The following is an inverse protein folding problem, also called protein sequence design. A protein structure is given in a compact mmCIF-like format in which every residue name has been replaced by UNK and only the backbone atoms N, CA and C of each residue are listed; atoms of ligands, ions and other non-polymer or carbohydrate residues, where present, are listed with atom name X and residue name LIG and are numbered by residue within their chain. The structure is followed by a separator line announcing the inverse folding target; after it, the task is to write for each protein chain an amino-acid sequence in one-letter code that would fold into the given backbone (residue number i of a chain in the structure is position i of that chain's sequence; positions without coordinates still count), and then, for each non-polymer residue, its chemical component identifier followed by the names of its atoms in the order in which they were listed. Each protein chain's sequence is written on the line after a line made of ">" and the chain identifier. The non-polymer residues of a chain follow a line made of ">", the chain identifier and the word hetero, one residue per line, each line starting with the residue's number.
data_IF_125597709426
#
_entry.id   IF_125597709426
#
_cell.length_a   1.000
_cell.length_b   1.000
_cell.length_c   1.000
_cell.angle_alpha   90.00
_cell.angle_beta   90.00
_cell.angle_gamma   90.00
#
_symmetry.space_group_name_H-M   'P 1'
#
loop_
_entity.id
_entity.type
_entity.pdbx_description
1 polymer ?
#
# COMPACT_ATOMS: atom_id res chain seq x y z
N UNK A 1 1.55 -3.76 24.74
CA UNK A 1 1.43 -4.34 23.75
C UNK A 1 2.91 -4.90 22.62
N UNK A 2 2.96 -6.34 22.45
CA UNK A 2 4.15 -6.32 21.22
C UNK A 2 3.66 -6.59 20.43
N UNK A 3 4.18 -6.12 18.98
CA UNK A 3 3.73 -6.25 17.86
C UNK A 3 3.71 -8.26 17.15
N UNK A 4 2.98 -8.36 16.75
CA UNK A 4 2.75 -9.52 16.14
C UNK A 4 3.26 -9.57 14.78
N UNK A 5 4.40 -10.97 14.91
CA UNK A 5 5.01 -11.51 13.65
C UNK A 5 4.37 -10.83 12.62
N UNK A 6 4.94 -10.89 11.40
CA UNK A 6 3.73 -10.65 10.48
C UNK A 6 5.02 -10.86 9.04
N UNK A 7 4.55 -11.67 7.98
CA UNK A 7 5.53 -12.50 6.86
C UNK A 7 5.57 -11.42 6.06
N UNK A 8 6.47 -10.66 5.62
CA UNK A 8 6.70 -10.23 4.18
C UNK A 8 7.70 -10.63 3.20
N UNK A 9 6.80 -11.06 1.91
CA UNK A 9 7.63 -11.55 1.02
C UNK A 9 7.32 -11.69 -0.03
N UNK A 10 9.03 -10.74 -0.58
CA UNK A 10 9.33 -10.39 -2.18
C UNK A 10 10.54 -11.32 -3.09
N UNK A 11 9.63 -11.21 -4.20
CA UNK A 11 10.01 -12.02 -5.02
C UNK A 11 10.87 -11.32 -6.09
N UNK A 12 11.95 -11.66 -6.95
CA UNK A 12 12.35 -10.62 -8.28
C UNK A 12 12.26 -12.23 -9.18
N UNK A 13 12.55 -12.20 -10.13
CA UNK A 13 12.89 -12.98 -10.92
C UNK A 13 13.11 -12.78 -12.50
N UNK A 14 14.37 -12.67 -13.20
CA UNK A 14 14.59 -12.74 -14.65
C UNK A 14 14.94 -13.80 -15.27
N UNK A 15 14.91 -13.97 -16.71
CA UNK A 15 15.74 -14.70 -17.74
C UNK A 15 15.76 -14.06 -18.38
N UNK A 16 16.70 -13.96 -19.58
CA UNK A 16 16.86 -14.12 -20.85
C UNK A 16 16.96 -15.24 -21.48
N UNK A 17 15.96 -14.89 -22.94
CA UNK A 17 15.60 -16.07 -23.79
C UNK A 17 17.17 -15.96 -24.45
N UNK A 18 18.25 -16.74 -24.89
CA UNK A 18 19.35 -16.31 -25.58
C UNK A 18 18.92 -16.14 -27.03
N UNK A 19 18.37 -17.19 -27.51
CA UNK A 19 18.20 -17.32 -28.99
C UNK A 19 17.27 -16.33 -29.63
N UNK A 20 16.42 -15.50 -29.15
CA UNK A 20 15.21 -14.54 -29.19
C UNK A 20 15.92 -13.29 -28.46
N UNK A 21 16.82 -13.47 -27.92
CA UNK A 21 16.85 -11.85 -27.20
C UNK A 21 16.05 -11.17 -26.85
N UNK A 22 14.96 -11.88 -26.05
CA UNK A 22 14.00 -11.89 -25.36
C UNK A 22 14.40 -11.68 -24.03
N UNK A 23 13.97 -10.50 -23.00
CA UNK A 23 14.02 -10.56 -21.87
C UNK A 23 12.34 -10.78 -20.77
N UNK A 24 12.55 -11.92 -19.99
CA UNK A 24 11.78 -11.71 -19.01
C UNK A 24 11.79 -11.60 -17.90
N UNK A 25 11.12 -10.85 -17.28
CA UNK A 25 11.04 -10.18 -15.50
C UNK A 25 9.95 -10.16 -14.91
N UNK A 26 9.61 -10.75 -13.84
CA UNK A 26 8.54 -11.15 -12.95
C UNK A 26 9.00 -10.48 -11.32
N UNK A 27 8.18 -9.89 -10.86
CA UNK A 27 8.22 -9.43 -9.60
C UNK A 27 6.99 -10.06 -8.47
N UNK A 28 7.29 -10.01 -7.66
CA UNK A 28 6.26 -10.92 -6.41
C UNK A 28 6.17 -10.29 -5.25
N UNK A 29 5.31 -9.63 -4.61
CA UNK A 29 4.84 -9.01 -3.40
C UNK A 29 3.83 -9.51 -2.87
N UNK A 30 4.24 -10.29 -1.37
CA UNK A 30 3.29 -10.22 -0.34
C UNK A 30 3.09 -9.84 0.64
N UNK A 31 2.64 -8.75 1.42
CA UNK A 31 2.68 -7.80 2.10
C UNK A 31 1.59 -8.27 3.11
N UNK A 32 1.84 -8.48 4.49
CA UNK A 32 0.71 -7.97 5.20
C UNK A 32 -0.35 -6.59 5.48
N UNK A 33 -1.40 -6.53 5.52
CA UNK A 33 -2.16 -5.22 5.32
C UNK A 33 -1.27 -3.93 6.58
N UNK A 34 -1.63 -3.07 6.56
CA UNK A 34 -1.47 -2.27 7.68
C UNK A 34 -2.43 -2.74 9.47
N UNK A 35 -1.86 -2.25 10.20
CA UNK A 35 -2.66 -2.71 11.71
C UNK A 35 -3.59 -1.50 11.65
N UNK A 36 -5.19 -1.74 11.56
CA UNK A 36 -6.11 -0.94 11.76
C UNK A 36 -6.50 0.11 13.62
N UNK A 37 -6.86 1.15 13.62
CA UNK A 37 -7.12 2.02 14.26
C UNK A 37 -8.19 2.51 14.40
N UNK A 38 -8.93 3.21 15.67
CA UNK A 38 -10.31 3.57 16.02
C UNK A 38 -9.60 4.91 16.63
N UNK A 39 -8.86 5.62 16.33
CA UNK A 39 -8.58 6.74 16.93
C UNK A 39 -9.81 7.94 16.96
N UNK A 40 -10.09 7.97 18.47
CA UNK A 40 -11.50 9.33 18.50
C UNK A 40 -10.13 10.33 19.13
N UNK A 41 -10.85 11.55 18.65
CA UNK A 41 -10.08 12.84 18.72
C UNK A 41 -11.07 13.49 19.48
N UNK A 42 -10.64 13.43 20.80
CA UNK A 42 -11.21 14.80 21.62
C UNK A 42 -10.76 15.75 22.05
N UNK A 43 -11.48 16.85 21.77
CA UNK A 43 -11.30 18.55 21.50
C UNK A 43 -11.55 18.88 23.33
N UNK A 44 -11.03 20.14 23.31
CA UNK A 44 -11.59 20.93 24.63
C UNK A 44 -12.82 20.97 24.77
N UNK A 45 -13.72 21.17 23.70
CA UNK A 45 -15.41 20.99 23.41
C UNK A 45 -15.76 20.34 23.96
N UNK A 46 -15.69 19.23 23.15
CA UNK A 46 -15.81 17.50 24.01
C UNK A 46 -15.54 17.14 25.13
N UNK A 47 -14.36 17.79 25.69
CA UNK A 47 -14.09 17.26 26.47
C UNK A 47 -14.68 17.95 28.13
N UNK A 48 -15.30 19.40 27.71
CA UNK A 48 -15.82 20.25 28.86
C UNK A 48 -17.53 20.13 28.31
N UNK A 49 -18.10 19.29 27.59
CA UNK A 49 -19.31 18.96 27.11
C UNK A 49 -19.45 17.58 27.30
N UNK A 50 -18.40 16.57 27.96
CA UNK A 50 -18.68 15.17 27.24
C UNK A 50 -19.58 14.93 28.82
N UNK A 51 -20.11 13.61 28.96
CA UNK A 51 -20.69 13.04 29.66
C UNK A 51 -19.99 12.63 31.52
N UNK A 52 -18.43 13.04 31.28
CA UNK A 52 -17.89 13.36 32.35
C UNK A 52 -16.77 14.06 32.14
N UNK A 53 -17.69 15.34 32.27
CA UNK A 53 -16.52 16.70 31.80
C UNK A 53 -15.19 16.67 32.97
N UNK A 54 -14.34 16.74 32.29
CA UNK A 54 -13.40 17.35 33.43
C UNK A 54 -13.07 18.75 34.35
N UNK A 55 -14.23 19.49 33.71
CA UNK A 55 -14.38 21.10 34.20
C UNK A 55 -13.26 21.78 34.00
N UNK A 56 -12.08 21.54 33.05
CA UNK A 56 -11.06 22.49 32.57
C UNK A 56 -10.93 22.06 31.06
N UNK A 57 -10.03 22.93 30.21
CA UNK A 57 -9.03 22.49 28.96
C UNK A 57 -7.85 21.56 29.81
N UNK A 58 -7.75 20.86 28.37
CA UNK A 58 -6.63 20.07 28.32
C UNK A 58 -5.00 21.22 28.92
N UNK A 59 -4.61 20.94 29.62
CA UNK A 59 -3.17 21.39 29.69
C UNK A 59 -2.47 20.76 28.97
N UNK A 60 -1.48 21.93 27.99
CA UNK A 60 -0.51 21.78 27.05
C UNK A 60 -0.84 20.93 25.73
N UNK A 61 -1.81 20.51 25.60
CA UNK A 61 -2.84 20.19 24.20
C UNK A 61 -3.88 20.77 23.95
N UNK A 62 -4.41 20.86 22.31
CA UNK A 62 -5.51 21.13 21.65
C UNK A 62 -6.57 20.18 21.78
N UNK A 63 -5.83 18.86 21.84
CA UNK A 63 -6.76 17.51 21.68
C UNK A 63 -6.30 16.55 22.38
N UNK A 64 -7.10 15.30 22.84
CA UNK A 64 -6.33 13.86 23.30
C UNK A 64 -6.69 12.86 22.30
N UNK A 65 -5.77 12.40 21.67
CA UNK A 65 -6.09 11.33 21.06
C UNK A 65 -6.00 9.90 21.34
N UNK A 66 -7.17 8.97 21.22
CA UNK A 66 -7.17 7.67 21.76
C UNK A 66 -7.70 6.72 21.40
N UNK A 67 -6.92 6.00 20.69
CA UNK A 67 -7.40 4.50 20.10
C UNK A 67 -8.20 3.33 20.95
N UNK A 68 -9.39 3.51 20.42
CA UNK A 68 -10.82 2.82 21.17
C UNK A 68 -10.82 1.07 21.05
N UNK A 69 -9.25 0.36 20.47
CA UNK A 69 -9.46 -0.77 20.05
C UNK A 69 -7.91 -1.00 20.17
N UNK A 70 -7.77 -2.17 21.00
CA UNK A 70 -6.53 -2.57 21.48
C UNK A 70 -5.12 -2.59 20.31
N UNK A 71 -3.79 -1.95 20.77
CA UNK A 71 -3.57 -2.05 19.33
C UNK A 71 -2.79 -3.67 18.55
N UNK A 72 -2.43 -3.64 17.88
CA UNK A 72 -2.48 -4.75 17.10
C UNK A 72 -3.56 -6.26 17.11
N UNK A 73 -4.38 -5.54 17.14
CA UNK A 73 -5.88 -6.48 16.88
C UNK A 73 -6.66 -6.65 15.68
N UNK A 74 -6.53 -5.55 14.96
CA UNK A 74 -7.04 -5.71 13.70
C UNK A 74 -6.03 -5.28 12.48
N UNK A 75 -6.21 -5.90 11.45
CA UNK A 75 -5.55 -5.85 9.98
C UNK A 75 -6.25 -5.36 9.02
N UNK A 76 -5.80 -5.32 8.21
CA UNK A 76 -6.64 -4.88 6.87
C UNK A 76 -5.50 -6.22 6.26
N UNK A 77 -6.21 -6.03 4.69
CA UNK A 77 -6.23 -7.55 4.01
C UNK A 77 -4.81 -7.09 3.84
N UNK A 78 -4.02 -8.50 3.15
CA UNK A 78 -2.94 -8.54 2.84
C UNK A 78 -2.80 -8.67 1.21
N UNK A 79 -1.83 -7.88 1.06
CA UNK A 79 -1.36 -7.12 -0.31
C UNK A 79 -0.52 -7.98 -0.97
N UNK A 80 -1.17 -8.84 -2.16
CA UNK A 80 -0.50 -10.12 -3.16
C UNK A 80 -0.60 -8.98 -4.51
N UNK A 81 0.61 -8.64 -4.72
CA UNK A 81 0.73 -7.98 -6.03
C UNK A 81 1.88 -8.91 -6.86
N UNK A 82 1.59 -8.88 -8.48
CA UNK A 82 2.52 -9.73 -9.51
C UNK A 82 2.82 -8.73 -10.21
N UNK A 83 4.20 -8.08 -11.03
CA UNK A 83 4.20 -7.74 -11.63
C UNK A 83 5.29 -8.19 -12.78
N UNK A 84 4.78 -8.00 -14.23
CA UNK A 84 5.80 -8.47 -15.23
C UNK A 84 6.10 -7.64 -16.08
N UNK A 85 7.09 -8.26 -17.07
CA UNK A 85 8.03 -7.43 -18.37
C UNK A 85 8.60 -8.63 -18.77
N UNK A 86 7.99 -8.14 -20.65
CA UNK A 86 9.03 -8.50 -21.29
C UNK A 86 9.36 -7.39 -22.58
N UNK A 87 10.55 -7.82 -22.89
CA UNK A 87 11.50 -6.75 -23.65
C UNK A 87 12.44 -7.47 -24.45
N UNK A 88 11.95 -7.03 -26.01
CA UNK A 88 12.81 -7.59 -26.76
C UNK A 88 13.95 -6.39 -27.22
N UNK A 89 15.58 -7.42 -27.21
CA UNK A 89 16.37 -6.62 -27.62
C UNK A 89 16.97 -6.97 -28.80
N UNK A 90 16.94 -5.66 -29.79
CA UNK A 90 17.07 -5.24 -30.84
C UNK A 90 18.55 -5.04 -30.98
N UNK A 91 19.89 -5.95 -31.72
CA UNK A 91 20.75 -4.52 -32.71
C UNK A 91 20.83 -4.33 -33.78
N UNK A 92 21.27 -2.90 -33.58
CA UNK A 92 20.33 -2.59 -34.97
C UNK A 92 21.72 -1.17 -34.91
N UNK A 93 22.69 -0.93 -35.92
CA UNK A 93 23.42 -0.74 -36.23
C UNK A 93 24.36 0.22 -35.11
N UNK A 94 24.85 -0.74 -34.40
CA UNK A 94 25.99 -1.27 -33.23
C UNK A 94 25.24 -0.40 -31.85
N UNK A 95 23.82 0.08 -32.34
CA UNK A 95 23.03 0.69 -30.87
C UNK A 95 22.56 -0.48 -30.39
N UNK A 96 22.18 -0.88 -28.71
CA UNK A 96 21.68 -1.95 -28.53
C UNK A 96 19.90 -1.17 -28.34
N UNK A 97 19.03 -1.35 -28.63
CA UNK A 97 17.47 -0.91 -28.59
C UNK A 97 16.94 -2.05 -27.61
N UNK A 98 16.48 -1.55 -26.55
CA UNK A 98 15.04 -2.93 -25.51
C UNK A 98 13.52 -1.97 -26.37
N UNK A 99 13.05 -2.52 -26.43
CA UNK A 99 11.51 -2.37 -26.59
C UNK A 99 10.80 -3.65 -25.54
N UNK A 100 10.05 -2.44 -24.99
CA UNK A 100 9.58 -3.61 -23.43
C UNK A 100 7.86 -3.08 -23.33
N UNK A 101 7.66 -3.99 -22.86
CA UNK A 101 6.23 -3.68 -22.09
C UNK A 101 5.68 -4.60 -20.64
N UNK A 102 5.20 -3.74 -20.08
CA UNK A 102 5.59 -3.88 -18.46
C UNK A 102 3.60 -3.97 -17.81
N UNK A 103 3.74 -5.26 -17.07
CA UNK A 103 1.97 -5.34 -16.89
C UNK A 103 2.17 -5.23 -15.46
N UNK A 104 1.71 -3.96 -14.72
CA UNK A 104 1.54 -4.08 -13.39
C UNK A 104 0.35 -4.53 -12.79
N UNK A 105 0.29 -5.26 -11.68
CA UNK A 105 -0.75 -5.89 -10.96
C UNK A 105 -1.41 -6.93 -11.92
N UNK A 106 -0.92 -7.78 -12.24
CA UNK A 106 -1.23 -8.86 -13.18
C UNK A 106 -2.56 -9.79 -13.13
N UNK A 107 -2.57 -9.94 -11.92
CA UNK A 107 -3.49 -10.32 -11.20
C UNK A 107 -4.36 -9.81 -10.51
N UNK A 108 -4.70 -8.08 -11.00
CA UNK A 108 -5.95 -7.26 -11.20
C UNK A 108 -6.47 -6.94 -9.85
N UNK A 109 -5.58 -7.21 -8.45
CA UNK A 109 -5.68 -7.48 -7.12
C UNK A 109 -6.17 -6.09 -6.90
N UNK A 110 -7.88 -6.09 -6.23
CA UNK A 110 -8.23 -4.74 -5.72
C UNK A 110 -7.87 -4.39 -4.08
N UNK A 111 -6.69 -4.26 -3.60
CA UNK A 111 -6.88 -4.54 -2.23
C UNK A 111 -6.72 -2.97 -1.62
N UNK A 112 -7.62 -2.71 -0.64
CA UNK A 112 -7.45 -0.89 0.48
C UNK A 112 -5.72 -1.28 0.92
N UNK A 113 -5.51 -0.07 0.47
CA UNK A 113 -4.16 0.20 0.92
C UNK A 113 -3.94 1.22 1.91
N UNK A 114 -4.89 1.97 2.24
CA UNK A 114 -5.62 3.47 2.93
C UNK A 114 -6.89 3.66 3.61
N UNK A 115 -6.95 3.41 5.27
CA UNK A 115 -8.27 3.62 5.50
C UNK A 115 -8.18 4.82 5.88
N UNK A 116 -9.85 5.55 6.67
CA UNK A 116 -9.84 6.10 7.39
C UNK A 116 -9.69 5.84 8.76
N UNK A 117 -8.50 5.80 9.89
CA UNK A 117 -8.74 5.71 11.14
C UNK A 117 -9.30 6.06 12.01
N UNK A 118 -9.80 7.62 11.40
CA UNK A 118 -10.36 8.09 12.46
C UNK A 118 -11.80 7.89 13.08
N UNK A 119 -12.26 7.94 14.38
CA UNK A 119 -13.66 6.89 14.92
C UNK A 119 -14.09 8.44 14.89
N UNK A 120 -15.26 8.64 14.38
CA UNK A 120 -16.72 9.36 14.55
C UNK A 120 -17.75 8.83 14.79
N UNK A 121 -18.25 8.56 16.33
CA UNK A 121 -19.94 8.36 16.42
C UNK A 121 -21.01 8.49 15.02
N UNK A 122 -21.08 7.80 14.54
CA UNK A 122 -22.25 7.26 13.37
C UNK A 122 -21.28 7.70 11.73
N UNK A 123 -19.85 8.37 11.84
CA UNK A 123 -19.17 9.05 10.74
C UNK A 123 -18.65 7.00 9.61
N UNK A 124 -17.92 7.90 9.09
CA UNK A 124 -17.44 6.21 7.83
C UNK A 124 -15.88 6.06 8.52
N UNK A 125 -16.40 5.67 9.94
CA UNK A 125 -14.84 4.40 10.48
C UNK A 125 -14.66 3.20 9.45
N UNK A 126 -13.13 3.48 9.41
CA UNK A 126 -13.03 2.57 8.10
C UNK A 126 -13.23 2.43 6.84
N UNK A 127 -13.36 3.83 6.83
CA UNK A 127 -14.26 3.88 4.98
C UNK A 127 -12.51 3.77 3.92
N UNK A 128 -12.00 3.16 2.93
CA UNK A 128 -11.29 3.21 2.06
C UNK A 128 -11.02 4.57 1.45
N UNK A 129 -9.74 4.91 1.60
CA UNK A 129 -9.15 6.00 1.41
C UNK A 129 -8.58 6.29 0.02
N UNK A 130 -7.78 4.85 -0.21
CA UNK A 130 -6.94 4.46 -1.13
C UNK A 130 -7.47 3.22 -1.24
N UNK A 131 -7.03 2.52 -2.73
CA UNK A 131 -7.18 1.56 -3.49
C UNK A 131 -5.62 0.97 -3.99
N UNK A 132 -5.29 0.03 -4.47
CA UNK A 132 -4.62 -0.45 -5.06
C UNK A 132 -4.45 0.10 -6.94
N UNK A 133 -3.72 1.01 -7.31
CA UNK A 133 -4.30 0.83 -8.73
C UNK A 133 -4.63 -0.51 -9.74
N UNK A 134 -5.55 -0.55 -10.25
CA UNK A 134 -5.47 -1.44 -11.27
C UNK A 134 -4.73 -1.88 -12.02
N UNK A 135 -5.31 -3.15 -12.56
CA UNK A 135 -3.49 -3.66 -13.48
C UNK A 135 -3.63 -2.51 -14.87
N UNK A 136 -2.58 -2.58 -15.28
CA UNK A 136 -2.49 -1.67 -16.27
C UNK A 136 -1.02 -2.36 -17.68
N UNK A 137 -1.06 -1.80 -18.38
CA UNK A 137 -0.06 -1.45 -19.37
C UNK A 137 1.03 -0.75 -19.28
N UNK A 138 2.28 -0.62 -19.50
CA UNK A 138 3.30 0.61 -19.99
C UNK A 138 4.09 -0.26 -21.33
N UNK A 139 4.59 1.29 -22.24
CA UNK A 139 5.26 0.62 -23.40
C UNK A 139 6.43 0.95 -23.32
N UNK A 140 7.46 0.40 -23.11
CA UNK A 140 9.44 1.36 -22.96
C UNK A 140 10.21 1.15 -24.10
N UNK A 141 10.71 2.67 -24.31
CA UNK A 141 12.11 2.06 -25.46
C UNK A 141 13.02 2.60 -24.88
N UNK A 142 13.86 1.82 -24.75
CA UNK A 142 15.32 2.40 -24.03
C UNK A 142 16.26 1.97 -25.63
N UNK A 143 17.57 3.08 -25.80
CA UNK A 143 18.03 3.20 -26.64
C UNK A 143 19.64 3.52 -26.16
N UNK A 144 20.72 2.45 -26.06
CA UNK A 144 21.85 2.52 -25.94
C UNK A 144 22.81 2.81 -26.80
N UNK A 145 23.88 4.24 -26.85
CA UNK A 145 24.73 3.90 -27.89
C UNK A 145 25.90 4.70 -27.37
#
# INVERSE_FOLDING_TARGET
>A
YVEPYRTDIRGLATYTIPRWDVQLAATWISVPGEYLEANFVADNAWIAAGPQPLGRALTGAAVATVNLIPPYTMFADRRNNVDFRVAKILHIAGMRTQFGVDIYNLMNTDVVTAYNQTFVPGGPWLAPTALQPARYARLSLEIAF
#
